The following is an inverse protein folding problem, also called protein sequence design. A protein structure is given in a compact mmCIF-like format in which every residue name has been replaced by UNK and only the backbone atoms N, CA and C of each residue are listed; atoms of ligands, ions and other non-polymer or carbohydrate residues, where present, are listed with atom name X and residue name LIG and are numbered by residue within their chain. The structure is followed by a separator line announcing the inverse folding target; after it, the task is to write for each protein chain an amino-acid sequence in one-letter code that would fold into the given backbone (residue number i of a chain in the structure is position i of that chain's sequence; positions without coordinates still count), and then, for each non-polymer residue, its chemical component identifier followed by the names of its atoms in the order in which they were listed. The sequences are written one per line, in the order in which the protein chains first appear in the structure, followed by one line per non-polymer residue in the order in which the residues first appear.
data_IF_294981026264
#
_entry.id   IF_294981026264
#
_cell.length_a   1.000
_cell.length_b   1.000
_cell.length_c   1.000
_cell.angle_alpha   90.00
_cell.angle_beta   90.00
_cell.angle_gamma   90.00
#
_symmetry.space_group_name_H-M   'P 1'
#
loop_
_entity.id
_entity.type
_entity.pdbx_description
1 polymer ?
#
# COMPACT_ATOMS: atom_id res chain seq x y z
N UNK A 1 -20.60 11.50 42.84
CA UNK A 1 -19.97 10.22 42.20
C UNK A 1 -21.25 9.33 41.38
N UNK A 2 -21.03 9.39 39.90
CA UNK A 2 -21.95 8.27 38.87
C UNK A 2 -20.88 7.91 38.09
N UNK A 3 -21.07 6.75 37.83
CA UNK A 3 -20.45 5.52 37.33
C UNK A 3 -21.51 4.87 35.85
N UNK A 4 -20.31 4.51 34.99
CA UNK A 4 -20.83 3.86 34.02
C UNK A 4 -21.91 4.47 32.95
N UNK A 5 -21.30 4.42 31.73
CA UNK A 5 -21.80 3.41 30.46
C UNK A 5 -20.75 2.78 29.54
N UNK A 6 -20.10 1.97 29.19
CA UNK A 6 -19.56 1.91 27.97
C UNK A 6 -20.41 1.61 26.83
N UNK A 7 -20.23 2.33 26.24
CA UNK A 7 -21.02 1.47 24.38
C UNK A 7 -19.84 1.37 23.24
N UNK A 8 -19.15 0.19 23.75
CA UNK A 8 -18.87 -0.34 22.62
C UNK A 8 -19.50 -0.46 21.26
N UNK A 9 -19.14 0.07 20.24
CA UNK A 9 -19.47 -0.58 18.89
C UNK A 9 -18.28 -1.64 18.41
N UNK A 10 -18.95 -3.00 18.27
CA UNK A 10 -17.86 -3.39 17.59
C UNK A 10 -18.35 -3.82 16.05
N UNK A 11 -17.75 -2.79 15.04
CA UNK A 11 -18.55 -2.74 13.73
C UNK A 11 -17.61 -4.03 13.35
N UNK A 12 -17.90 -5.26 12.92
CA UNK A 12 -17.21 -6.20 12.45
C UNK A 12 -17.96 -6.27 11.04
N UNK A 13 -16.61 -5.85 9.69
CA UNK A 13 -17.31 -6.31 8.65
C UNK A 13 -15.92 -6.33 7.86
N UNK A 14 -15.45 -7.75 7.47
CA UNK A 14 -15.36 -8.66 6.43
C UNK A 14 -14.25 -8.27 5.59
N UNK A 15 -12.60 -8.27 5.94
CA UNK A 15 -11.48 -7.98 5.89
C UNK A 15 -11.39 -9.37 4.94
N UNK A 16 -11.39 -9.29 3.16
CA UNK A 16 -11.33 -10.33 2.14
C UNK A 16 -9.36 -10.15 1.89
N UNK A 17 -8.86 -9.78 2.99
CA UNK A 17 -7.72 -10.20 2.27
C UNK A 17 -7.06 -11.17 3.30
N UNK A 18 -7.15 -12.49 2.93
CA UNK A 18 -6.46 -14.10 3.14
C UNK A 18 -5.59 -13.30 4.73
N UNK A 19 -6.43 -13.80 5.91
CA UNK A 19 -5.87 -13.97 7.31
C UNK A 19 -4.23 -14.85 7.02
N UNK A 20 -3.46 -14.09 6.37
CA UNK A 20 -1.72 -15.01 6.21
C UNK A 20 -0.84 -14.13 7.16
N UNK A 21 -0.06 -14.71 7.65
CA UNK A 21 0.71 -13.79 8.85
C UNK A 21 1.81 -13.35 7.55
N UNK A 22 1.77 -12.13 6.72
CA UNK A 22 2.80 -11.38 6.51
C UNK A 22 3.52 -11.37 7.69
N UNK A 23 4.91 -11.24 7.06
CA UNK A 23 5.93 -11.07 7.74
C UNK A 23 5.86 -9.83 8.89
N UNK A 24 6.89 -10.05 10.35
CA UNK A 24 6.36 -8.87 10.96
C UNK A 24 7.05 -7.95 10.75
N UNK A 25 8.31 -8.37 9.19
CA UNK A 25 8.88 -6.76 9.06
C UNK A 25 7.85 -6.25 7.86
N UNK A 26 7.16 -6.87 6.80
CA UNK A 26 6.58 -6.58 5.88
C UNK A 26 5.54 -5.72 6.21
N UNK A 27 5.13 -6.21 7.72
CA UNK A 27 3.70 -5.50 7.99
C UNK A 27 4.46 -4.01 8.25
N UNK A 28 5.36 -4.18 9.31
CA UNK A 28 5.97 -2.99 9.60
C UNK A 28 6.50 -1.97 7.89
N UNK A 29 6.86 -2.77 6.95
CA UNK A 29 7.83 -1.76 5.77
C UNK A 29 5.65 -1.31 5.16
N UNK A 30 4.83 -2.24 4.89
CA UNK A 30 3.46 -1.81 4.81
C UNK A 30 2.74 -0.87 5.47
N UNK A 31 2.84 -0.60 6.96
CA UNK A 31 2.70 0.56 7.75
C UNK A 31 3.37 1.55 7.46
N UNK A 32 4.66 1.58 7.12
CA UNK A 32 5.49 3.01 6.90
C UNK A 32 5.09 3.23 5.63
N UNK A 33 5.02 2.61 4.68
CA UNK A 33 4.25 3.36 3.18
C UNK A 33 3.13 3.58 3.48
N UNK A 34 1.82 3.29 3.67
CA UNK A 34 0.95 3.64 4.16
C UNK A 34 0.71 4.69 5.02
N UNK A 35 1.87 5.26 5.99
CA UNK A 35 1.79 5.96 6.87
C UNK A 35 2.31 7.40 5.86
N UNK A 36 3.38 7.14 5.16
CA UNK A 36 4.04 7.73 4.28
C UNK A 36 2.73 8.54 3.45
N UNK A 37 2.29 7.87 2.45
CA UNK A 37 1.12 7.85 1.40
C UNK A 37 -0.08 8.77 2.47
N UNK A 38 -0.54 8.46 3.59
CA UNK A 38 -1.26 8.94 4.09
C UNK A 38 -1.32 10.07 4.42
N UNK A 39 -0.14 10.87 5.16
CA UNK A 39 0.96 12.13 6.12
C UNK A 39 0.90 13.17 4.57
N UNK A 40 0.73 12.15 3.04
CA UNK A 40 0.94 12.92 1.65
C UNK A 40 -0.66 13.36 1.35
N UNK A 41 -1.74 12.37 1.61
CA UNK A 41 -2.90 12.56 1.45
C UNK A 41 -3.22 13.73 2.07
N UNK A 42 -2.90 13.93 3.63
CA UNK A 42 -3.92 14.34 4.50
C UNK A 42 -2.90 15.81 4.30
N UNK A 43 -2.03 16.27 3.67
CA UNK A 43 -1.28 17.34 3.20
C UNK A 43 -1.88 17.98 2.03
N UNK A 44 -1.93 17.56 1.13
CA UNK A 44 -2.19 17.56 -0.98
C UNK A 44 -3.64 17.39 -0.65
N UNK A 45 -4.27 16.57 -0.47
CA UNK A 45 -5.67 16.46 -0.55
C UNK A 45 -6.55 16.19 0.19
N UNK A 46 -6.43 17.24 1.37
CA UNK A 46 -7.24 17.17 2.56
C UNK A 46 -8.99 17.55 2.43
N UNK A 47 -9.09 18.04 1.06
CA UNK A 47 -10.04 18.44 0.10
C UNK A 47 -11.34 17.68 -1.28
N UNK A 48 -9.85 16.37 -1.31
CA UNK A 48 -10.47 15.87 -2.76
C UNK A 48 -10.14 14.39 -2.14
N UNK A 49 -11.78 13.80 -3.03
CA UNK A 49 -12.14 12.40 -2.84
C UNK A 49 -10.77 11.24 -3.06
N UNK A 50 -10.75 10.30 -2.01
CA UNK A 50 -9.60 9.38 -2.66
C UNK A 50 -9.50 9.13 -3.53
N UNK A 51 -10.59 8.47 -4.78
CA UNK A 51 -10.44 8.25 -5.79
C UNK A 51 -9.24 9.11 -6.57
N UNK A 52 -9.29 10.39 -6.47
CA UNK A 52 -8.15 11.23 -7.30
C UNK A 52 -6.78 10.22 -6.79
N UNK A 53 -6.29 10.81 -5.54
CA UNK A 53 -4.96 10.54 -5.23
C UNK A 53 -4.74 8.56 -5.19
N UNK A 54 -5.71 7.70 -5.06
CA UNK A 54 -5.54 6.57 -5.52
C UNK A 54 -5.07 6.60 -7.09
N UNK A 55 -6.10 6.90 -8.14
CA UNK A 55 -4.91 7.21 -9.33
C UNK A 55 -4.05 7.71 -9.91
N UNK A 56 -3.28 8.97 -8.93
CA UNK A 56 -2.17 9.01 -9.03
C UNK A 56 -1.06 8.44 -9.10
N UNK A 57 -1.42 8.12 -7.39
CA UNK A 57 -0.47 6.59 -7.08
C UNK A 57 -0.16 5.55 -8.08
N UNK A 58 -0.91 4.65 -8.42
CA UNK A 58 -1.34 3.65 -9.50
C UNK A 58 -0.56 4.49 -11.03
N UNK A 59 -1.01 5.69 -11.27
CA UNK A 59 -0.75 6.07 -12.25
C UNK A 59 1.13 6.53 -12.28
N UNK A 60 1.82 6.91 -11.21
CA UNK A 60 3.25 6.85 -11.27
C UNK A 60 3.79 5.86 -10.93
N UNK A 61 3.27 4.80 -10.20
CA UNK A 61 3.74 3.40 -10.40
C UNK A 61 3.54 2.74 -11.52
N UNK A 62 3.02 2.52 -12.42
CA UNK A 62 3.17 2.34 -13.73
C UNK A 62 3.54 2.74 -15.30
N UNK A 63 4.24 4.02 -14.50
CA UNK A 63 5.08 5.24 -15.67
C UNK A 63 6.03 4.43 -15.30
N UNK A 64 7.23 3.91 -14.68
CA UNK A 64 8.37 3.70 -14.38
C UNK A 64 8.02 1.95 -14.44
N UNK A 65 6.99 1.02 -15.27
CA UNK A 65 7.62 0.13 -15.50
C UNK A 65 7.18 -0.41 -16.96
N UNK A 66 7.24 -1.22 -17.45
CA UNK A 66 7.43 -1.71 -19.13
C UNK A 66 5.77 -1.02 -19.26
N UNK A 67 5.17 -0.27 -19.78
CA UNK A 67 3.68 0.41 -20.06
C UNK A 67 2.83 -0.77 -20.39
N UNK A 68 3.04 -1.39 -20.71
CA UNK A 68 2.52 -2.35 -21.27
C UNK A 68 1.91 -3.62 -20.27
N UNK A 69 2.78 -3.57 -19.09
CA UNK A 69 2.97 -4.57 -18.25
C UNK A 69 1.99 -4.45 -17.28
N UNK A 70 1.34 -3.76 -16.98
CA UNK A 70 0.27 -3.21 -15.85
C UNK A 70 1.00 -3.43 -14.59
N UNK A 71 1.97 -3.45 -14.38
CA UNK A 71 2.65 -4.50 -13.16
C UNK A 71 3.68 -3.06 -12.49
N UNK A 72 4.06 -2.83 -11.43
CA UNK A 72 4.78 -2.32 -10.62
C UNK A 72 5.49 -2.58 -9.73
N UNK A 73 7.03 -2.25 -10.10
CA UNK A 73 8.11 -2.70 -9.49
C UNK A 73 8.57 -1.71 -8.34
N UNK A 74 9.14 -2.42 -7.65
CA UNK A 74 10.47 -1.48 -7.04
C UNK A 74 11.05 -0.17 -7.21
N UNK A 75 10.83 -0.06 -8.64
CA UNK A 75 11.29 1.22 -9.03
C UNK A 75 10.07 2.51 -9.24
N UNK A 76 8.95 1.42 -9.50
CA UNK A 76 7.46 2.38 -9.69
C UNK A 76 7.25 2.85 -8.06
N UNK A 77 7.79 2.00 -7.27
CA UNK A 77 7.06 2.50 -6.02
C UNK A 77 8.35 3.75 -5.54
N UNK A 78 9.59 3.61 -6.02
CA UNK A 78 10.52 4.35 -5.39
C UNK A 78 10.51 6.05 -6.00
N UNK A 79 9.44 5.54 -7.33
CA UNK A 79 8.97 6.93 -8.45
C UNK A 79 8.35 7.58 -7.42
N UNK A 80 7.13 7.07 -7.05
CA UNK A 80 6.10 7.91 -6.19
C UNK A 80 6.37 7.90 -4.95
N UNK A 81 7.34 7.06 -4.10
CA UNK A 81 8.12 8.33 -3.14
C UNK A 81 8.71 9.37 -3.32
N UNK A 82 9.78 9.10 -4.55
CA UNK A 82 10.23 10.70 -5.01
C UNK A 82 9.10 11.30 -5.15
N UNK A 83 8.46 11.26 -5.95
CA UNK A 83 7.41 12.62 -6.77
C UNK A 83 6.98 13.05 -5.10
N UNK A 84 6.11 12.46 -4.41
CA UNK A 84 5.71 12.90 -3.10
C UNK A 84 6.51 13.58 -1.84
N UNK A 85 7.62 14.07 -2.08
CA UNK A 85 8.71 14.44 -1.35
C UNK A 85 9.48 13.32 -0.24
N UNK A 86 9.21 11.94 -0.52
CA UNK A 86 9.45 10.61 0.77
C UNK A 86 10.36 9.65 0.34
N UNK A 87 11.53 10.31 -1.08
CA UNK A 87 12.20 9.10 -1.21
C UNK A 87 13.16 8.48 -0.42
N UNK A 88 13.69 9.08 0.73
CA UNK A 88 14.67 8.51 1.37
C UNK A 88 13.81 8.24 2.72
N UNK A 89 12.68 7.71 2.83
CA UNK A 89 11.86 6.96 3.72
C UNK A 89 11.78 5.73 3.71
N UNK A 90 11.97 5.14 2.80
CA UNK A 90 12.05 3.86 2.22
C UNK A 90 12.88 3.13 1.53
N UNK A 91 14.25 2.39 2.07
CA UNK A 91 14.83 1.43 1.95
C UNK A 91 14.36 0.59 0.30
N UNK A 92 14.90 0.29 -0.83
CA UNK A 92 14.83 -0.02 -1.71
C UNK A 92 14.68 -1.81 -1.48
N UNK A 93 15.62 -2.32 -0.51
CA UNK A 93 14.92 -3.71 0.21
C UNK A 93 14.12 -3.66 0.90
N UNK A 94 13.42 -2.88 1.97
CA UNK A 94 12.43 -2.47 2.18
C UNK A 94 10.54 -2.76 0.90
N UNK A 95 11.32 -1.97 0.17
CA UNK A 95 9.85 -2.04 -1.03
C UNK A 95 9.77 -3.45 -1.29
N UNK A 96 11.58 -3.80 -2.01
CA UNK A 96 11.72 -5.10 -2.58
C UNK A 96 11.13 -6.37 -1.62
N UNK A 97 11.03 -6.32 -0.46
CA UNK A 97 10.60 -7.39 -0.01
C UNK A 97 8.89 -6.99 0.77
N UNK A 98 8.39 -6.22 0.48
CA UNK A 98 7.34 -6.19 0.02
C UNK A 98 6.47 -6.48 -0.90
N UNK A 99 7.19 -6.60 -2.00
CA UNK A 99 6.52 -6.50 -3.25
C UNK A 99 6.54 -8.38 -3.58
N UNK A 100 7.48 -8.94 -2.92
CA UNK A 100 7.63 -10.54 -2.80
C UNK A 100 6.78 -10.93 -1.95
N UNK A 101 6.40 -10.35 -0.66
CA UNK A 101 5.37 -11.22 0.34
C UNK A 101 4.34 -11.14 -0.57
N UNK A 102 3.83 -9.52 -1.15
CA UNK A 102 2.48 -9.83 -2.14
C UNK A 102 2.22 -10.72 -3.20
N UNK A 103 3.37 -10.81 -3.62
CA UNK A 103 3.34 -11.26 -5.05
C UNK A 103 3.28 -13.08 -4.97
N UNK A 104 3.58 -12.87 -4.06
CA UNK A 104 3.32 -14.57 -3.56
C UNK A 104 2.08 -15.34 -3.16
N UNK A 105 1.06 -14.62 -3.31
CA UNK A 105 -0.22 -14.45 -2.96
C UNK A 105 -1.16 -15.03 -3.75
N UNK A 106 -0.47 -14.84 -5.76
CA UNK A 106 -1.31 -14.78 -6.61
C UNK A 106 -0.55 -16.19 -7.02
N UNK A 107 -1.46 -17.29 -7.16
CA UNK A 107 -0.55 -18.83 -7.63
C UNK A 107 0.24 -18.61 -8.67
N UNK A 108 1.63 -19.37 -8.51
CA UNK A 108 1.99 -20.33 -9.48
C UNK A 108 2.92 -19.81 -11.05
N UNK A 109 3.69 -18.86 -10.80
CA UNK A 109 4.53 -18.36 -11.63
C UNK A 109 5.93 -18.16 -10.79
N UNK A 110 7.20 -18.97 -10.35
CA UNK A 110 8.33 -18.85 -9.64
C UNK A 110 9.08 -17.92 -10.35
N UNK A 111 8.60 -16.87 -11.30
CA UNK A 111 9.34 -16.36 -11.43
C UNK A 111 9.80 -15.06 -11.19
N UNK A 112 10.64 -14.51 -10.19
CA UNK A 112 11.61 -13.50 -9.91
C UNK A 112 11.38 -12.49 -10.34
N UNK A 113 10.10 -11.72 -10.35
CA UNK A 113 9.94 -10.79 -11.02
C UNK A 113 9.39 -9.79 -9.51
N UNK A 114 10.24 -9.04 -8.58
CA UNK A 114 9.73 -8.08 -7.62
C UNK A 114 8.46 -7.17 -8.12
N UNK A 115 7.12 -7.24 -8.35
CA UNK A 115 6.41 -6.54 -8.70
C UNK A 115 5.13 -6.93 -8.64
N UNK A 116 4.55 -6.66 -8.07
CA UNK A 116 2.42 -6.44 -8.05
C UNK A 116 1.47 -5.79 -9.22
N UNK A 117 0.35 -6.35 -9.48
CA UNK A 117 -0.45 -5.74 -10.21
C UNK A 117 -1.01 -4.57 -9.68
N UNK A 118 -1.72 -3.54 -10.54
CA UNK A 118 -2.03 -2.47 -9.92
C UNK A 118 -3.33 -2.30 -8.80
N UNK A 119 -3.78 -3.55 -8.85
CA UNK A 119 -5.35 -4.00 -8.25
C UNK A 119 -4.37 -4.40 -6.49
N UNK A 120 -3.39 -5.23 -6.72
CA UNK A 120 -2.49 -5.44 -5.65
C UNK A 120 -1.73 -4.00 -5.04
N UNK A 121 -1.72 -3.22 -5.80
CA UNK A 121 -0.92 -1.64 -4.99
C UNK A 121 -2.22 -0.98 -4.40
N UNK A 122 -3.64 -1.43 -5.27
CA UNK A 122 -4.47 -0.42 -4.34
C UNK A 122 -5.37 -1.30 -3.27
N UNK A 123 -4.99 -2.25 -3.27
CA UNK A 123 -5.72 -3.21 -2.21
C UNK A 123 -4.71 -3.06 -0.96
N UNK A 124 -3.21 -2.76 -1.17
CA UNK A 124 -2.01 -2.38 0.20
C UNK A 124 -2.54 -1.28 0.56
N UNK A 125 -3.10 0.38 -0.70
CA UNK A 125 -3.28 1.49 0.26
C UNK A 125 -4.95 1.27 0.54
N UNK A 126 -5.63 0.72 0.39
CA UNK A 126 -7.02 0.56 0.55
C UNK A 126 -7.26 -0.07 2.37
N UNK A 127 -6.28 -0.65 2.77
CA UNK A 127 -6.28 -1.37 4.16
C UNK A 127 -6.59 -0.64 5.49
N UNK A 128 -6.15 0.99 4.91
CA UNK A 128 -6.27 2.47 6.01
C UNK A 128 -7.63 3.43 6.27
N UNK A 129 -8.32 2.79 4.92
CA UNK A 129 -9.39 4.10 4.54
C UNK A 129 -10.56 3.83 5.98
N UNK A 130 -10.05 4.05 6.86
CA UNK A 130 -11.25 4.73 7.87
C UNK A 130 -12.69 3.93 8.03
#
# INVERSE_FOLDING_TARGET
MFANASRISVVSQMTLMSNRRLSLVCNQSIEKFNGILEEYRASHYSQELPRRFRKDIVKAASQSSEPSSGLVSAEGIECILRNIGAGDQMSRSEIESMLREVNNDTSGDAQNRCAISADQLLNLIATKSV
#
